data_IF_348230784012
#
_entry.id   IF_348230784012
#
_cell.length_a   1.000
_cell.length_b   1.000
_cell.length_c   1.000
_cell.angle_alpha   90.00
_cell.angle_beta   90.00
_cell.angle_gamma   90.00
#
_symmetry.space_group_name_H-M   'P 1'
#
loop_
_entity.id
_entity.type
_entity.pdbx_description
1 polymer ?
#
# COMPACT_ATOMS: atom_id res chain seq x y z
N UNK A 1 19.68 15.94 -0.19
CA UNK A 1 18.39 15.44 -0.14
C UNK A 1 18.13 14.25 1.26
N UNK A 2 17.63 14.17 1.94
CA UNK A 2 17.04 13.72 2.72
C UNK A 2 16.53 11.95 2.85
N UNK A 3 16.95 11.20 3.39
CA UNK A 3 16.31 9.85 2.95
C UNK A 3 14.79 9.56 3.75
N UNK A 4 14.13 8.81 2.60
CA UNK A 4 12.69 8.42 2.81
C UNK A 4 12.24 7.85 4.06
N UNK A 5 11.22 7.96 4.61
CA UNK A 5 10.58 7.56 6.09
C UNK A 5 10.99 5.98 5.74
N UNK A 6 10.71 5.21 4.68
CA UNK A 6 11.01 3.77 4.28
C UNK A 6 12.57 3.08 5.01
N UNK A 7 13.17 3.64 4.54
CA UNK A 7 14.51 3.89 4.79
C UNK A 7 15.07 3.91 6.30
N UNK A 8 14.66 4.98 6.83
CA UNK A 8 14.54 5.47 8.38
C UNK A 8 13.80 4.67 8.83
N UNK A 9 12.90 4.03 8.89
CA UNK A 9 12.22 2.76 9.41
C UNK A 9 12.81 1.30 9.51
N UNK A 10 13.57 1.22 8.11
CA UNK A 10 14.58 -0.09 8.06
C UNK A 10 15.40 0.16 9.16
N UNK A 11 16.38 0.93 9.39
CA UNK A 11 17.49 1.28 9.91
C UNK A 11 17.24 1.24 11.66
N UNK A 12 15.82 1.59 11.91
CA UNK A 12 15.29 1.38 13.24
C UNK A 12 15.33 -0.31 13.93
N UNK A 13 14.42 -0.59 12.51
CA UNK A 13 13.95 -2.19 12.62
C UNK A 13 15.46 -2.78 12.59
N UNK A 14 16.33 -2.43 12.27
CA UNK A 14 17.92 -3.30 12.44
C UNK A 14 18.53 -2.58 13.47
N UNK A 15 18.92 -1.92 14.49
CA UNK A 15 19.31 -1.17 15.20
C UNK A 15 18.30 -2.51 16.84
N UNK A 16 17.02 -2.94 16.22
CA UNK A 16 15.90 -3.26 17.03
C UNK A 16 16.90 -4.76 17.02
N UNK A 17 17.20 -5.12 16.03
CA UNK A 17 17.28 -6.33 15.52
C UNK A 17 18.58 -6.69 16.29
N UNK A 18 19.70 -6.24 16.15
CA UNK A 18 20.61 -5.99 16.80
C UNK A 18 21.13 -5.87 17.82
N UNK A 19 19.84 -5.52 19.07
CA UNK A 19 19.90 -5.31 20.20
C UNK A 19 20.59 -3.99 20.99
N UNK A 20 20.91 -2.99 19.60
CA UNK A 20 22.03 -1.89 20.00
C UNK A 20 20.79 -1.29 20.54
N UNK A 21 21.72 -0.39 21.90
CA UNK A 21 21.44 0.67 22.68
C UNK A 21 21.24 2.08 22.01
N UNK A 22 20.97 3.36 22.69
CA UNK A 22 21.03 4.46 21.91
C UNK A 22 22.49 4.57 21.91
N UNK A 23 23.10 5.00 22.53
CA UNK A 23 24.75 5.13 22.60
C UNK A 23 25.56 4.21 21.12
N UNK A 24 25.42 2.70 21.35
CA UNK A 24 26.00 2.17 20.82
C UNK A 24 25.64 2.47 19.33
N UNK A 25 24.46 2.86 19.13
CA UNK A 25 23.76 3.40 17.57
C UNK A 25 23.97 4.18 17.29
N UNK A 26 24.36 5.55 18.07
CA UNK A 26 24.53 6.90 17.82
C UNK A 26 26.37 6.55 17.81
N UNK A 27 27.15 6.29 17.94
CA UNK A 27 28.63 5.93 17.73
C UNK A 27 28.80 4.94 16.67
N UNK A 28 27.92 4.20 16.20
CA UNK A 28 28.25 3.57 14.44
C UNK A 28 27.24 4.81 13.52
N UNK A 29 26.37 5.51 13.87
CA UNK A 29 26.13 7.11 13.17
C UNK A 29 26.94 7.40 12.38
N UNK A 30 27.71 8.20 13.81
CA UNK A 30 29.13 8.99 13.96
C UNK A 30 30.21 8.07 13.05
N UNK A 31 30.51 6.87 13.37
CA UNK A 31 31.72 6.02 12.46
C UNK A 31 30.96 6.00 10.93
N UNK A 32 29.92 5.17 10.97
CA UNK A 32 29.49 5.01 9.05
C UNK A 32 29.64 6.51 8.57
N UNK A 33 29.12 7.70 8.80
CA UNK A 33 28.19 8.52 8.42
C UNK A 33 28.13 9.64 8.62
N UNK A 34 29.14 10.09 10.12
CA UNK A 34 29.55 11.69 10.74
C UNK A 34 28.62 11.92 11.09
N UNK A 35 27.42 11.24 11.41
CA UNK A 35 25.83 11.99 12.13
C UNK A 35 25.59 12.06 13.38
N UNK A 36 25.07 12.66 14.01
CA UNK A 36 24.14 12.02 15.14
C UNK A 36 22.60 11.69 15.29
N UNK A 37 21.83 11.70 14.21
CA UNK A 37 21.18 11.29 13.84
C UNK A 37 20.50 10.66 13.14
N UNK A 38 19.98 9.54 12.58
CA UNK A 38 19.35 9.12 11.12
C UNK A 38 18.70 9.91 10.47
N UNK A 39 18.00 10.79 11.17
CA UNK A 39 17.32 12.09 10.18
C UNK A 39 18.50 12.89 9.17
N UNK A 40 19.43 13.08 9.60
CA UNK A 40 20.70 13.87 8.79
C UNK A 40 21.18 13.06 7.78
N UNK A 41 20.71 11.64 7.36
CA UNK A 41 21.25 10.87 6.23
C UNK A 41 20.99 11.38 5.78
N UNK A 42 21.73 11.41 3.99
CA UNK A 42 21.89 11.56 2.50
C UNK A 42 21.62 10.14 1.88
N UNK A 43 21.27 9.84 1.34
CA UNK A 43 20.98 8.40 0.86
C UNK A 43 22.51 7.71 0.62
N UNK A 44 23.65 8.58 0.06
CA UNK A 44 24.59 7.33 0.09
C UNK A 44 25.27 7.25 1.35
N UNK A 45 24.90 7.76 2.37
CA UNK A 45 25.21 7.46 3.73
C UNK A 45 24.06 6.51 4.45
N UNK A 46 23.34 6.48 4.26
CA UNK A 46 22.28 5.62 4.34
C UNK A 46 22.98 3.80 3.68
N UNK A 47 23.23 3.99 2.58
CA UNK A 47 23.40 2.85 2.11
C UNK A 47 24.47 2.34 2.67
N UNK A 48 25.61 3.14 2.85
CA UNK A 48 26.54 2.81 3.57
C UNK A 48 26.44 1.91 4.84
N UNK A 49 25.70 3.06 5.52
CA UNK A 49 24.92 1.87 7.22
C UNK A 49 24.15 0.81 7.39
N UNK A 50 23.50 0.57 5.87
CA UNK A 50 22.73 -0.42 5.39
C UNK A 50 23.64 -1.91 5.22
N UNK A 51 24.63 -1.35 5.11
CA UNK A 51 26.05 -2.33 4.70
C UNK A 51 26.49 -2.85 5.91
N UNK A 52 26.65 -1.71 6.54
CA UNK A 52 27.55 -1.90 7.98
C UNK A 52 26.61 -2.84 9.26
N UNK A 53 25.08 -2.58 8.89
CA UNK A 53 24.28 -2.74 9.99
C UNK A 53 24.00 -4.68 9.35
N UNK A 54 24.12 -5.17 7.61
CA UNK A 54 24.16 -6.58 7.23
C UNK A 54 25.34 -7.11 7.90
N UNK A 55 26.52 -6.37 7.99
CA UNK A 55 28.05 -7.43 8.61
C UNK A 55 27.77 -7.06 9.85
N UNK A 56 27.07 -6.56 10.98
CA UNK A 56 26.79 -6.92 12.25
C UNK A 56 25.52 -8.00 12.28
N UNK A 57 24.77 -8.67 11.17
CA UNK A 57 23.89 -9.61 11.49
C UNK A 57 22.68 -9.28 11.17
N UNK A 58 22.39 -7.80 11.05
CA UNK A 58 21.18 -7.68 10.47
C UNK A 58 20.52 -8.36 9.00
N UNK A 59 19.60 -9.32 9.21
CA UNK A 59 19.04 -9.79 7.94
C UNK A 59 17.54 -9.23 7.90
N UNK A 60 18.05 -8.26 6.59
CA UNK A 60 15.76 -7.36 6.05
C UNK A 60 15.44 -8.35 5.69
N UNK A 61 14.34 -8.21 6.54
CA UNK A 61 13.13 -8.95 6.18
C UNK A 61 12.64 -8.41 4.57
N UNK A 62 12.39 -9.47 3.90
CA UNK A 62 11.51 -8.73 2.35
C UNK A 62 10.34 -8.25 2.82
N UNK A 63 10.27 -7.20 2.59
CA UNK A 63 8.31 -6.71 2.82
C UNK A 63 7.35 -7.66 2.37
N UNK A 64 6.40 -7.27 3.14
CA UNK A 64 5.43 -8.65 3.02
C UNK A 64 4.56 -7.76 2.13
N UNK A 65 4.78 -6.84 1.29
CA UNK A 65 3.98 -6.49 0.23
C UNK A 65 4.77 -6.64 -1.29
N UNK A 66 5.86 -7.58 -1.13
CA UNK A 66 7.19 -8.63 -1.75
C UNK A 66 6.94 -9.89 -1.56
N UNK A 67 6.34 -10.21 -0.41
CA UNK A 67 6.23 -11.71 -0.07
C UNK A 67 5.14 -12.59 -0.84
N UNK A 68 5.38 -13.54 -1.70
CA UNK A 68 4.35 -14.38 -2.78
C UNK A 68 5.17 -13.77 -3.94
N UNK A 69 5.99 -12.47 -4.48
CA UNK A 69 6.49 -12.60 -6.06
C UNK A 69 6.63 -13.96 -6.72
N UNK A 70 6.30 -13.70 -7.93
CA UNK A 70 6.99 -14.99 -8.45
C UNK A 70 8.19 -15.24 -8.43
N UNK A 71 9.03 -15.96 -8.75
CA UNK A 71 10.32 -16.17 -8.94
C UNK A 71 11.19 -15.85 -9.94
N UNK A 72 9.93 -16.81 -10.98
CA UNK A 72 9.99 -16.47 -12.41
C UNK A 72 9.69 -15.26 -12.74
N UNK A 73 9.18 -13.79 -12.34
CA UNK A 73 8.88 -12.81 -12.67
C UNK A 73 9.28 -12.08 -13.91
N UNK A 74 10.68 -12.17 -14.24
CA UNK A 74 11.07 -11.57 -14.88
C UNK A 74 10.98 -12.39 -16.53
N UNK A 75 10.55 -13.50 -16.49
CA UNK A 75 10.20 -14.54 -18.00
C UNK A 75 8.86 -14.33 -17.91
N UNK A 76 7.92 -13.71 -17.21
CA UNK A 76 5.98 -13.63 -17.07
C UNK A 76 5.78 -12.64 -17.92
N UNK A 77 4.49 -12.27 -19.03
CA UNK A 77 3.98 -11.56 -19.39
C UNK A 77 3.88 -10.05 -18.82
N UNK A 78 3.77 -9.10 -19.86
CA UNK A 78 3.46 -7.66 -19.44
C UNK A 78 2.45 -7.48 -18.00
N UNK A 79 1.44 -8.23 -18.26
CA UNK A 79 0.24 -8.22 -17.83
C UNK A 79 0.58 -8.70 -16.19
N UNK A 80 1.61 -9.33 -15.92
CA UNK A 80 1.77 -9.29 -14.52
C UNK A 80 2.76 -8.12 -14.14
N UNK A 81 3.68 -7.50 -14.93
CA UNK A 81 4.16 -6.65 -14.20
C UNK A 81 3.02 -5.07 -14.08
N UNK A 82 1.93 -5.11 -14.45
CA UNK A 82 0.73 -4.64 -14.51
C UNK A 82 0.23 -4.78 -12.86
N UNK A 83 -0.20 -6.03 -12.84
CA UNK A 83 -0.94 -6.53 -12.02
C UNK A 83 0.13 -5.90 -10.53
N UNK A 84 1.35 -6.30 -10.68
CA UNK A 84 2.75 -6.33 -9.42
C UNK A 84 2.15 -4.29 -9.61
N UNK A 85 2.35 -3.35 -10.48
CA UNK A 85 2.22 -2.26 -10.03
C UNK A 85 0.40 -1.92 -9.55
N UNK A 86 -0.28 -2.65 -9.70
CA UNK A 86 -1.71 -2.20 -9.26
C UNK A 86 -1.92 -2.44 -7.64
N UNK A 87 -1.13 -4.13 -7.36
CA UNK A 87 -1.15 -4.46 -6.35
C UNK A 87 0.10 -3.91 -5.32
N UNK A 88 0.66 -2.98 -5.87
CA UNK A 88 2.06 -1.92 -5.08
C UNK A 88 1.08 -1.01 -4.88
N UNK A 89 0.78 -0.36 -5.50
CA UNK A 89 -0.22 0.90 -5.47
C UNK A 89 -1.73 0.89 -4.43
N UNK A 90 -2.51 -0.17 -4.36
CA UNK A 90 -3.53 -0.49 -3.18
C UNK A 90 -2.74 -1.07 -2.14
N UNK A 91 -1.66 -1.69 -1.54
CA UNK A 91 -0.46 -1.69 -0.53
C UNK A 91 -0.70 -3.07 -0.60
N UNK A 92 -1.18 -4.22 -1.43
CA UNK A 92 -2.16 -5.32 -1.25
C UNK A 92 -0.53 -6.19 -1.63
N UNK A 93 -0.58 -7.83 -0.86
CA UNK A 93 0.26 -8.86 -1.30
C UNK A 93 -0.26 -9.41 -2.60
N UNK A 94 0.87 -10.53 -2.69
CA UNK A 94 0.47 -11.26 -3.90
C UNK A 94 -0.67 -12.22 -3.80
N UNK A 95 -0.54 -12.42 -2.96
CA UNK A 95 -1.47 -13.72 -2.25
C UNK A 95 -3.13 -13.26 -2.70
N UNK A 96 -3.37 -11.72 -2.77
CA UNK A 96 -4.66 -11.08 -3.17
C UNK A 96 -4.67 -11.35 -4.42
N UNK A 97 -3.87 -11.08 -5.92
CA UNK A 97 -3.90 -12.07 -6.84
C UNK A 97 -4.38 -13.49 -7.05
N UNK A 98 -3.41 -14.08 -6.20
CA UNK A 98 -3.43 -15.30 -6.37
C UNK A 98 -4.91 -15.68 -5.96
N UNK A 99 -5.60 -15.28 -4.82
CA UNK A 99 -7.43 -15.53 -4.32
C UNK A 99 -8.15 -15.08 -5.45
N UNK A 100 -7.52 -13.91 -6.14
CA UNK A 100 -8.45 -13.98 -7.52
C UNK A 100 -8.61 -14.86 -8.50
N UNK A 101 -7.44 -15.03 -8.86
CA UNK A 101 -6.79 -16.38 -9.88
C UNK A 101 -7.64 -17.90 -9.33
N UNK A 102 -7.50 -17.88 -7.70
CA UNK A 102 -7.71 -19.19 -7.28
C UNK A 102 -9.58 -19.06 -7.99
N UNK A 103 -10.56 -18.10 -6.88
CA UNK A 103 -11.78 -18.06 -7.19
C UNK A 103 -12.13 -17.93 -8.72
N UNK A 104 -11.42 -17.07 -9.82
CA UNK A 104 -11.67 -17.11 -11.43
C UNK A 104 -11.74 -18.47 -11.65
N UNK A 105 -10.31 -19.03 -11.55
CA UNK A 105 -9.86 -20.38 -12.49
C UNK A 105 -9.92 -21.52 -11.78
N UNK A 106 -9.75 -21.64 -10.54
CA UNK A 106 -9.74 -22.68 -9.63
C UNK A 106 -7.65 -23.12 -9.83
N UNK A 107 -7.02 -21.46 -10.01
CA UNK A 107 -5.53 -22.12 -10.51
C UNK A 107 -4.50 -20.90 -9.33
N UNK A 108 -4.25 -21.58 -8.19
CA UNK A 108 -3.63 -21.06 -6.98
C UNK A 108 -2.66 -20.11 -6.80
N UNK A 109 -1.78 -19.53 -8.29
CA UNK A 109 -0.95 -18.67 -8.23
C UNK A 109 -1.25 -18.15 -9.71
N UNK A 110 -1.09 -16.68 -9.41
CA UNK A 110 -1.70 -15.87 -10.47
C UNK A 110 -0.47 -15.73 -11.47
N UNK A 111 1.00 -16.50 -11.65
CA UNK A 111 1.64 -16.26 -12.45
C UNK A 111 1.44 -17.81 -13.01
N UNK A 112 0.97 -18.60 -12.76
CA UNK A 112 0.05 -19.87 -13.79
C UNK A 112 -0.43 -20.19 -14.80
N UNK A 113 -1.43 -18.56 -14.90
CA UNK A 113 -2.26 -18.59 -15.81
C UNK A 113 -1.33 -18.28 -17.15
N UNK A 114 -2.25 -19.46 -17.72
CA UNK A 114 -1.43 -19.43 -19.37
C UNK A 114 -1.99 -18.38 -20.54
N UNK A 115 -3.40 -18.15 -20.13
CA UNK A 115 -4.02 -17.03 -21.22
C UNK A 115 -3.84 -16.14 -20.80
N UNK A 116 -3.65 -15.15 -22.12
CA UNK A 116 -4.49 -13.53 -21.79
C UNK A 116 -5.46 -13.24 -21.22
N UNK A 117 -6.61 -13.40 -21.77
CA UNK A 117 -7.91 -13.72 -21.64
C UNK A 117 -7.84 -13.97 -19.88
N UNK A 118 -7.03 -14.79 -19.50
CA UNK A 118 -7.40 -15.14 -17.56
C UNK A 118 -6.97 -14.00 -16.77
N UNK A 119 -5.46 -13.37 -17.46
CA UNK A 119 -5.09 -12.07 -17.30
C UNK A 119 -5.51 -10.68 -16.88
N UNK A 120 -5.66 -10.78 -17.81
CA UNK A 120 -6.94 -9.64 -18.52
C UNK A 120 -8.07 -9.57 -17.37
N UNK A 121 -8.63 -10.41 -16.88
CA UNK A 121 -10.24 -10.99 -16.34
C UNK A 121 -9.30 -10.66 -14.93
N UNK A 122 -8.14 -11.18 -14.01
CA UNK A 122 -7.52 -10.83 -12.59
C UNK A 122 -7.05 -9.21 -12.62
N UNK A 123 -6.38 -8.69 -13.77
CA UNK A 123 -6.56 -6.87 -14.20
C UNK A 123 -7.82 -6.05 -13.98
N UNK A 124 -8.76 -6.73 -14.71
CA UNK A 124 -10.37 -6.26 -14.49
C UNK A 124 -10.91 -6.68 -13.18
N UNK A 125 -10.25 -7.40 -12.43
CA UNK A 125 -10.82 -7.64 -10.84
C UNK A 125 -10.03 -6.68 -9.99
N UNK A 126 -8.84 -6.32 -10.31
CA UNK A 126 -7.94 -5.50 -9.25
C UNK A 126 -8.28 -4.17 -9.92
N UNK A 127 -8.81 -3.64 -11.00
CA UNK A 127 -9.31 -2.47 -11.15
C UNK A 127 -10.48 -2.06 -10.50
N UNK A 128 -11.15 -3.01 -10.50
CA UNK A 128 -12.72 -2.91 -9.85
C UNK A 128 -12.53 -2.83 -8.39
N UNK A 129 -11.37 -3.77 -7.48
CA UNK A 129 -10.96 -3.34 -6.53
C UNK A 129 -10.03 -1.44 -6.10
N UNK A 130 -9.60 -1.29 -7.15
CA UNK A 130 -8.88 0.08 -6.73
C UNK A 130 -10.13 1.25 -6.83
N UNK A 131 -10.87 1.20 -7.97
CA UNK A 131 -11.97 1.78 -7.84
C UNK A 131 -12.61 1.76 -6.84
N UNK A 132 -13.20 0.67 -6.24
CA UNK A 132 -13.82 0.67 -4.78
C UNK A 132 -12.86 1.52 -3.63
N UNK A 133 -11.67 1.28 -3.57
CA UNK A 133 -10.94 1.79 -2.44
C UNK A 133 -10.79 3.50 -2.76
N UNK A 134 -10.69 3.98 -3.81
CA UNK A 134 -10.81 5.26 -4.17
C UNK A 134 -12.33 5.73 -4.04
N UNK A 135 -13.31 5.24 -4.49
CA UNK A 135 -14.20 5.91 -4.09
C UNK A 135 -14.91 6.10 -2.83
N UNK A 136 -14.43 4.86 -1.96
CA UNK A 136 -14.40 4.90 -0.28
C UNK A 136 -13.55 5.87 0.37
N UNK A 137 -12.89 6.29 -0.38
CA UNK A 137 -11.67 7.44 0.56
C UNK A 137 -12.21 8.97 -0.10
N UNK A 138 -12.86 8.85 -1.50
CA UNK A 138 -13.74 10.21 -1.85
C UNK A 138 -15.06 10.13 -0.67
N UNK A 139 -15.81 9.74 -0.84
CA UNK A 139 -16.82 9.32 0.23
C UNK A 139 -16.35 10.01 1.94
N UNK A 140 -15.68 9.48 2.42
CA UNK A 140 -14.65 9.70 3.52
C UNK A 140 -13.87 11.01 3.54
N UNK A 141 -13.41 11.25 2.58
CA UNK A 141 -12.97 13.45 2.22
C UNK A 141 -14.05 14.05 2.16
N UNK A 142 -15.38 13.67 1.91
CA UNK A 142 -16.29 14.17 1.75
C UNK A 142 -17.50 14.44 2.92
N UNK A 143 -17.57 13.36 3.58
CA UNK A 143 -17.93 13.47 4.62
C UNK A 143 -17.22 14.52 6.01
N UNK A 144 -15.93 14.23 5.72
CA UNK A 144 -14.95 14.96 6.65
C UNK A 144 -14.90 17.05 5.88
N UNK A 145 -15.53 17.02 4.98
CA UNK A 145 -15.69 18.52 4.45
C UNK A 145 -16.94 18.83 4.87
N UNK A 146 -17.77 18.00 4.92
CA UNK A 146 -19.05 18.33 5.71
C UNK A 146 -19.18 18.35 6.99
N UNK A 147 -18.33 17.87 7.94
CA UNK A 147 -17.61 18.15 8.95
C UNK A 147 -18.76 17.26 10.13
N UNK A 148 -18.96 15.74 9.49
CA UNK A 148 -19.59 14.47 9.61
C UNK A 148 -18.94 13.59 9.57
N UNK A 149 -18.91 12.53 10.34
CA UNK A 149 -17.75 11.52 10.77
C UNK A 149 -18.52 10.59 9.90
N UNK A 150 -19.52 9.90 9.19
CA UNK A 150 -19.92 9.18 8.92
C UNK A 150 -21.03 9.33 7.51
N UNK A 151 -21.32 9.04 6.46
CA UNK A 151 -22.44 9.40 5.25
C UNK A 151 -23.89 8.89 5.91
N UNK A 152 -24.03 8.24 7.07
CA UNK A 152 -24.88 8.25 7.54
C UNK A 152 -25.47 8.69 8.88
N UNK A 153 -24.94 9.99 9.08
CA UNK A 153 -25.29 10.46 9.62
C UNK A 153 -25.70 12.39 9.00
N UNK A 154 -26.13 12.17 7.60
CA UNK A 154 -26.72 12.82 6.94
C UNK A 154 -28.13 12.67 6.52
N UNK A 155 -29.00 13.55 6.77
CA UNK A 155 -30.05 13.12 6.36
C UNK A 155 -30.29 12.94 4.75
N UNK A 156 -31.46 11.75 5.52
CA UNK A 156 -31.71 10.87 3.75
C UNK A 156 -30.79 9.90 3.26
N UNK A 157 -29.48 9.30 4.22
CA UNK A 157 -28.87 8.94 4.18
C UNK A 157 -28.67 7.41 5.62
N UNK A 158 -29.28 7.58 6.33
CA UNK A 158 -29.70 6.56 7.61
C UNK A 158 -29.55 5.33 7.29
N UNK A 159 -30.20 4.88 6.81
CA UNK A 159 -30.70 4.02 6.24
C UNK A 159 -29.54 3.03 5.16
N UNK A 160 -28.12 3.08 5.20
CA UNK A 160 -27.41 2.52 4.25
C UNK A 160 -27.23 0.96 4.19
N UNK A 161 -27.46 -0.05 3.31
CA UNK A 161 -27.44 -1.69 2.97
C UNK A 161 -25.74 -1.86 3.70
N UNK A 162 -26.32 -3.08 4.35
CA UNK A 162 -24.81 -4.06 5.32
C UNK A 162 -24.12 -4.15 4.30
N UNK A 163 -22.77 -3.34 4.51
CA UNK A 163 -21.26 -3.60 3.91
C UNK A 163 -21.31 -2.71 2.46
N UNK A 164 -22.02 -1.48 2.36
CA UNK A 164 -22.22 -0.56 1.46
C UNK A 164 -20.70 -0.25 1.00
N UNK A 165 -19.99 -0.40 2.07
CA UNK A 165 -18.52 0.32 1.88
C UNK A 165 -17.46 -0.93 1.06
N UNK A 166 -18.13 -1.98 0.68
CA UNK A 166 -17.92 -2.68 -0.69
C UNK A 166 -18.31 -2.88 -1.68
N UNK A 167 -19.78 -1.91 -2.21
CA UNK A 167 -20.59 -2.35 -3.25
C UNK A 167 -20.49 -1.11 -4.05
N UNK A 168 -19.22 -1.22 -5.12
CA UNK A 168 -19.01 0.13 -6.06
C UNK A 168 -20.29 0.58 -6.18
N UNK A 169 -21.35 0.30 -6.49
CA UNK A 169 -22.71 1.20 -7.15
C UNK A 169 -23.21 2.07 -6.13
N UNK A 170 -23.08 1.27 -5.20
CA UNK A 170 -23.62 2.29 -3.60
C UNK A 170 -22.35 3.64 -3.21
N UNK A 171 -21.26 3.21 -3.28
CA UNK A 171 -20.37 4.04 -3.06
C UNK A 171 -20.23 5.34 -4.42
N UNK A 172 -20.60 4.93 -5.59
CA UNK A 172 -20.60 5.86 -6.37
C UNK A 172 -21.70 6.84 -6.32
N UNK A 173 -22.83 6.20 -6.30
CA UNK A 173 -24.40 7.30 -5.53
C UNK A 173 -24.02 7.96 -4.37
N UNK A 174 -22.96 7.58 -3.41
CA UNK A 174 -22.54 8.28 -2.46
C UNK A 174 -21.56 9.39 -2.53
N UNK A 175 -20.82 9.14 -3.27
CA UNK A 175 -19.58 10.76 -4.48
C UNK A 175 -20.66 11.45 -4.60
N UNK A 176 -21.67 11.17 -5.74
CA UNK A 176 -22.31 12.37 -6.29
C UNK A 176 -23.20 12.78 -5.42
N UNK A 177 -24.03 11.95 -4.54
CA UNK A 177 -24.90 12.83 -3.26
C UNK A 177 -24.08 13.87 -2.04
N UNK A 178 -23.12 12.83 -1.88
CA UNK A 178 -22.29 14.21 -1.09
C UNK A 178 -21.39 15.02 -1.69
N UNK A 179 -21.16 14.42 -2.93
CA UNK A 179 -20.53 15.85 -3.78
C UNK A 179 -21.23 17.17 -3.84
N UNK A 180 -22.74 17.03 -4.41
CA UNK A 180 -23.76 17.94 -4.60
C UNK A 180 -24.06 18.67 -3.04
N UNK A 181 -23.81 17.75 -2.31
CA UNK A 181 -24.22 18.74 -0.49
C UNK A 181 -22.95 19.49 -0.84
N UNK A 182 -22.10 19.19 -0.80
CA UNK A 182 -20.98 19.69 -0.46
C UNK A 182 -20.99 21.39 -1.27
N UNK A 183 -21.31 20.74 -3.00
CA UNK A 183 -21.42 22.47 -3.46
C UNK A 183 -22.57 23.28 -3.16
N UNK A 184 -24.04 23.09 -2.49
CA UNK A 184 -24.87 23.65 -2.10
C UNK A 184 -23.98 24.19 -0.74
N UNK A 185 -23.49 23.81 0.04
CA UNK A 185 -23.13 24.29 1.25
C UNK A 185 -22.08 25.73 1.11
N UNK A 186 -21.09 26.02 -0.23
CA UNK A 186 -20.37 26.61 -0.52
C UNK A 186 -20.90 27.74 -1.55
N UNK A 187 -22.30 27.49 -2.14
CA UNK A 187 -23.07 28.28 -2.78
C UNK A 187 -23.76 29.39 -1.85
N UNK A 188 -23.83 28.86 -0.63
CA UNK A 188 -25.12 29.82 0.38
C UNK A 188 -23.67 30.43 1.16
#
# INVERSE_FOLDING_TARGET
MSISKGVLGKIHIAKGQLGMDDDSYRALLRRVAGVESAKDLNTRQAGRLMVELERLGFKPKPSSKAKGKPHNFAQLSGEIEVIEAQLTNMGLPWSYADAIAKRQFGVEKVAWLKTPKQLTAVLAALHVEQEKRELLHQVEELCKALGVSDPERIDGLEALPKGWKRQRPILKALVDALNNLVIARRGD
#
